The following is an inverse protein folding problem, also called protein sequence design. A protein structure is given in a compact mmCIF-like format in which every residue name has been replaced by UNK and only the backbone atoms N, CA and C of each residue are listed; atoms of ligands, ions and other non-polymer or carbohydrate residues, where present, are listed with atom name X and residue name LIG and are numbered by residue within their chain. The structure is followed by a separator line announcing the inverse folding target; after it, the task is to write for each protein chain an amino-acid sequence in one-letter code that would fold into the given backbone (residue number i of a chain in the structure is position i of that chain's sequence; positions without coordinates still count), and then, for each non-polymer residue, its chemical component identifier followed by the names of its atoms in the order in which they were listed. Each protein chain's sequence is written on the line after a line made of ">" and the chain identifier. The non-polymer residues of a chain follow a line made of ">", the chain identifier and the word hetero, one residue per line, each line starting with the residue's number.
data_IF_976929883270
#
_entry.id   IF_976929883270
#
_cell.length_a   1.000
_cell.length_b   1.000
_cell.length_c   1.000
_cell.angle_alpha   90.00
_cell.angle_beta   90.00
_cell.angle_gamma   90.00
#
_symmetry.space_group_name_H-M   'P 1'
#
loop_
_entity.id
_entity.type
_entity.pdbx_description
1 polymer ?
#
# COMPACT_ATOMS: atom_id res chain seq x y z
N UNK A 1 57.59 -29.80 9.69
CA UNK A 1 56.99 -28.56 9.35
C UNK A 1 55.27 -28.57 9.10
N UNK A 2 54.66 -28.29 9.98
CA UNK A 2 53.13 -28.12 9.32
C UNK A 2 52.99 -26.70 9.53
N UNK A 3 51.74 -26.49 8.62
CA UNK A 3 51.77 -25.19 7.97
C UNK A 3 49.84 -25.01 8.24
N UNK A 4 49.17 -24.61 9.47
CA UNK A 4 48.02 -24.28 9.62
C UNK A 4 48.10 -22.74 8.97
N UNK A 5 47.59 -22.64 8.19
CA UNK A 5 46.77 -21.00 7.58
C UNK A 5 45.24 -21.94 6.83
N UNK A 6 44.67 -21.70 8.32
CA UNK A 6 42.68 -21.20 7.68
C UNK A 6 42.36 -19.84 7.99
N UNK A 7 42.02 -19.43 7.54
CA UNK A 7 41.75 -17.90 7.87
C UNK A 7 40.14 -17.86 7.03
N UNK A 8 39.45 -18.43 7.76
CA UNK A 8 38.03 -18.15 7.51
C UNK A 8 37.64 -16.75 7.73
N UNK A 9 37.43 -16.26 6.50
CA UNK A 9 36.98 -14.83 6.17
C UNK A 9 35.29 -14.99 6.28
N UNK A 10 35.11 -14.73 8.10
CA UNK A 10 33.74 -14.33 7.73
C UNK A 10 33.24 -13.30 7.33
N UNK A 11 33.12 -12.77 5.82
CA UNK A 11 32.74 -11.22 5.81
C UNK A 11 31.58 -10.92 6.95
N UNK A 12 32.04 -10.35 7.86
CA UNK A 12 30.80 -9.46 8.22
C UNK A 12 30.03 -8.36 7.90
N UNK A 13 29.08 -9.03 6.54
CA UNK A 13 28.16 -8.03 5.80
C UNK A 13 27.56 -6.98 6.72
N UNK A 14 27.62 -5.66 7.39
CA UNK A 14 26.83 -5.20 8.42
C UNK A 14 25.44 -4.95 7.18
N UNK A 15 24.77 -5.30 8.32
CA UNK A 15 23.12 -5.49 8.05
C UNK A 15 22.47 -4.25 7.17
N UNK A 16 21.72 -3.98 6.36
CA UNK A 16 22.00 -2.95 5.57
C UNK A 16 20.19 -2.39 5.80
N UNK A 17 19.64 -1.32 5.79
CA UNK A 17 18.10 -0.97 5.90
C UNK A 17 17.71 -1.78 4.30
N UNK A 18 18.02 -1.54 3.53
CA UNK A 18 17.47 -2.03 2.30
C UNK A 18 17.38 -3.61 2.46
N UNK A 19 18.37 -4.51 3.02
CA UNK A 19 18.11 -5.80 3.16
C UNK A 19 17.06 -5.86 3.98
N UNK A 20 16.86 -4.79 4.68
CA UNK A 20 15.77 -5.51 6.03
C UNK A 20 13.91 -5.00 5.56
N UNK A 21 14.18 -3.95 4.48
CA UNK A 21 12.68 -3.70 3.81
C UNK A 21 12.77 -5.12 3.06
N UNK A 22 13.72 -5.27 2.12
CA UNK A 22 13.59 -6.59 0.78
C UNK A 22 12.62 -7.81 1.85
N UNK A 23 13.56 -8.14 3.73
CA UNK A 23 13.42 -9.03 3.95
C UNK A 23 11.60 -9.06 4.35
N UNK A 24 11.91 -8.08 5.07
CA UNK A 24 10.45 -7.52 5.50
C UNK A 24 9.09 -8.08 4.69
N UNK A 25 9.08 -7.22 3.07
CA UNK A 25 8.25 -7.34 2.09
C UNK A 25 8.30 -9.04 1.94
N UNK A 26 9.33 -9.66 1.85
CA UNK A 26 9.16 -11.16 1.50
C UNK A 26 8.36 -11.40 2.96
N UNK A 27 8.89 -11.94 3.87
CA UNK A 27 7.76 -12.27 5.04
C UNK A 27 6.42 -11.77 4.69
N UNK A 28 5.94 -10.31 4.78
CA UNK A 28 4.63 -10.15 4.30
C UNK A 28 3.79 -10.57 3.09
N UNK A 29 4.66 -10.78 1.90
CA UNK A 29 4.26 -11.57 0.83
C UNK A 29 4.10 -13.11 1.11
N UNK A 30 4.81 -13.81 1.68
CA UNK A 30 4.79 -15.17 2.16
C UNK A 30 3.77 -15.75 3.04
N UNK A 31 3.63 -14.89 4.17
CA UNK A 31 3.22 -15.00 5.31
C UNK A 31 2.21 -14.27 6.08
N UNK A 32 1.94 -13.14 5.21
CA UNK A 32 0.82 -12.15 6.30
C UNK A 32 1.84 -10.89 6.95
N UNK A 33 1.24 -9.57 7.34
CA UNK A 33 1.73 -9.03 7.94
C UNK A 33 1.75 -9.31 9.36
N UNK A 34 0.84 -9.81 9.84
CA UNK A 34 0.48 -9.99 11.23
C UNK A 34 1.63 -11.35 11.33
N UNK A 35 2.13 -11.91 10.40
CA UNK A 35 3.15 -13.14 10.76
C UNK A 35 4.82 -11.86 11.08
N UNK A 36 4.73 -11.03 10.34
CA UNK A 36 6.17 -10.07 10.68
C UNK A 36 6.26 -10.16 11.87
N UNK A 37 7.32 -10.24 12.54
CA UNK A 37 7.94 -9.54 13.65
C UNK A 37 9.19 -9.54 13.87
N UNK A 38 10.07 -9.64 14.67
CA UNK A 38 11.58 -9.13 14.63
C UNK A 38 12.39 -10.45 14.48
N UNK A 39 11.63 -11.15 15.17
CA UNK A 39 12.17 -12.95 15.48
C UNK A 39 11.77 -13.43 14.02
N UNK A 40 10.51 -12.99 13.05
CA UNK A 40 10.93 -13.46 12.01
C UNK A 40 11.49 -12.98 10.76
N UNK A 41 12.04 -11.57 10.78
CA UNK A 41 13.15 -10.72 10.60
C UNK A 41 14.05 -11.54 10.48
N UNK A 42 14.34 -11.58 11.68
CA UNK A 42 15.94 -12.26 11.75
C UNK A 42 16.07 -13.77 11.28
N UNK A 43 15.11 -14.32 11.13
CA UNK A 43 15.04 -15.57 10.49
C UNK A 43 15.50 -15.70 9.45
N UNK A 44 14.55 -14.79 8.74
CA UNK A 44 14.75 -14.38 7.36
C UNK A 44 15.99 -13.73 6.94
N UNK A 45 16.72 -12.97 7.81
CA UNK A 45 17.99 -12.30 7.16
C UNK A 45 19.19 -13.34 7.35
N UNK A 46 18.92 -14.69 8.37
CA UNK A 46 20.01 -15.16 8.82
C UNK A 46 20.82 -14.85 10.25
N UNK A 47 20.73 -13.83 10.32
CA UNK A 47 21.19 -13.08 11.38
C UNK A 47 20.61 -13.05 13.02
N UNK A 48 21.39 -12.88 13.93
CA UNK A 48 20.85 -12.97 15.42
C UNK A 48 19.84 -12.34 15.90
N UNK A 49 19.04 -13.01 16.78
CA UNK A 49 17.67 -12.00 16.96
C UNK A 49 17.76 -10.27 17.35
N UNK A 50 19.19 -9.92 17.40
CA UNK A 50 19.38 -8.73 18.13
C UNK A 50 19.29 -8.02 16.92
N UNK A 51 20.19 -8.76 16.06
CA UNK A 51 20.40 -7.60 15.08
C UNK A 51 19.84 -6.44 14.01
N UNK A 52 17.93 -6.76 13.91
CA UNK A 52 17.03 -5.60 13.16
C UNK A 52 17.41 -4.61 14.18
N UNK A 53 17.02 -5.10 15.72
CA UNK A 53 16.90 -3.94 16.84
C UNK A 53 17.86 -3.06 16.66
N UNK A 54 19.52 -2.81 16.07
CA UNK A 54 19.81 -1.53 15.76
C UNK A 54 19.34 -1.28 14.40
N UNK A 55 18.45 -1.28 13.81
CA UNK A 55 17.78 -0.19 12.59
C UNK A 55 16.09 0.34 13.26
N UNK A 56 15.37 -0.60 14.08
CA UNK A 56 14.41 -0.70 14.60
C UNK A 56 14.20 -0.96 15.82
N UNK A 57 13.35 -0.01 16.96
CA UNK A 57 12.95 -0.23 18.38
C UNK A 57 11.84 -1.41 18.00
N UNK A 58 10.53 -1.35 17.13
CA UNK A 58 10.19 -2.64 17.24
C UNK A 58 9.06 -2.93 15.96
N UNK A 59 8.02 -3.37 15.86
CA UNK A 59 7.46 -3.81 14.75
C UNK A 59 7.02 -2.54 13.85
N UNK A 60 6.17 -1.55 14.78
CA UNK A 60 6.06 -0.34 14.09
C UNK A 60 6.75 0.33 13.33
N UNK A 61 7.79 0.50 13.93
CA UNK A 61 8.68 1.54 13.41
C UNK A 61 10.09 0.56 11.83
N UNK A 62 9.48 -1.11 12.35
CA UNK A 62 10.08 -1.77 11.19
C UNK A 62 9.13 -1.46 9.76
N UNK A 63 7.98 -1.11 10.05
CA UNK A 63 6.44 -1.50 8.75
C UNK A 63 6.80 0.00 8.31
N UNK A 64 7.07 1.53 9.20
CA UNK A 64 7.24 2.72 9.33
C UNK A 64 8.05 2.88 8.02
N UNK A 65 9.32 2.35 8.53
CA UNK A 65 10.37 2.39 7.43
C UNK A 65 10.40 1.39 6.00
N UNK A 66 9.93 -0.04 6.21
CA UNK A 66 9.21 -0.07 4.98
C UNK A 66 8.50 0.14 3.92
N UNK A 67 7.25 1.15 4.77
CA UNK A 67 6.48 2.05 3.82
C UNK A 67 7.29 2.85 2.90
N UNK A 68 8.32 3.63 3.99
CA UNK A 68 8.75 4.98 3.32
C UNK A 68 10.14 4.30 2.34
N UNK A 69 10.54 3.67 2.45
CA UNK A 69 11.54 3.03 1.52
C UNK A 69 10.64 2.35 0.14
N UNK A 70 9.51 1.82 0.28
CA UNK A 70 8.75 1.47 -0.87
C UNK A 70 8.33 2.45 -1.38
N UNK A 71 7.65 3.48 -1.10
CA UNK A 71 7.19 4.58 -1.55
C UNK A 71 7.98 5.88 -1.87
N UNK A 72 9.60 5.82 -1.65
CA UNK A 72 10.91 6.51 -1.93
C UNK A 72 9.78 7.05 -3.64
N UNK A 73 10.32 8.10 -3.80
CA UNK A 73 10.11 8.86 -5.04
C UNK A 73 9.08 9.02 -6.00
N UNK A 74 7.70 8.39 -5.08
CA UNK A 74 6.97 9.33 -5.27
C UNK A 74 6.65 10.97 -4.88
N UNK A 75 6.27 11.72 -5.74
CA UNK A 75 5.94 12.80 -6.00
C UNK A 75 4.99 13.58 -6.01
N UNK A 76 4.18 14.58 -5.29
CA UNK A 76 3.22 15.20 -5.70
C UNK A 76 3.56 16.04 -6.88
N UNK A 77 2.13 15.76 -7.70
CA UNK A 77 1.88 16.59 -8.95
C UNK A 77 2.06 18.11 -8.60
N UNK A 78 2.53 18.94 -9.65
CA UNK A 78 2.88 20.47 -9.09
C UNK A 78 1.52 20.94 -9.83
N UNK A 79 1.09 22.07 -9.14
CA UNK A 79 -0.52 22.56 -9.73
C UNK A 79 -0.83 23.33 -11.19
N UNK A 80 0.08 23.07 -11.84
CA UNK A 80 -0.10 23.69 -13.43
C UNK A 80 -0.33 22.12 -14.34
N UNK A 81 0.02 21.36 -13.86
CA UNK A 81 0.00 19.65 -14.35
C UNK A 81 -1.06 19.32 -14.70
N UNK A 82 -2.50 20.37 -13.93
CA UNK A 82 -4.09 19.88 -14.60
C UNK A 82 -4.53 20.33 -13.33
N UNK A 83 -5.77 19.54 -13.52
CA UNK A 83 -7.02 19.92 -12.81
C UNK A 83 -6.72 18.82 -11.53
N UNK A 84 -7.47 19.21 -10.32
CA UNK A 84 -7.34 18.63 -9.30
C UNK A 84 -7.70 16.98 -9.23
N UNK A 85 -8.61 16.56 -10.13
CA UNK A 85 -8.79 14.85 -10.64
C UNK A 85 -7.35 14.29 -11.50
N UNK A 86 -6.79 15.09 -12.35
CA UNK A 86 -5.82 14.48 -13.13
C UNK A 86 -4.60 14.62 -12.40
N UNK A 87 -4.30 15.33 -11.33
CA UNK A 87 -3.28 15.52 -10.01
C UNK A 87 -3.51 14.24 -8.90
N UNK A 88 -4.45 14.67 -8.70
CA UNK A 88 -4.88 13.27 -7.73
C UNK A 88 -4.43 11.90 -8.43
N UNK A 89 -5.44 11.48 -9.86
CA UNK A 89 -5.10 10.33 -10.61
C UNK A 89 -3.63 10.26 -10.49
N UNK A 90 -3.07 11.15 -11.44
CA UNK A 90 -1.53 10.84 -10.84
C UNK A 90 -0.48 10.24 -9.67
N UNK A 91 -0.63 11.06 -8.73
CA UNK A 91 -0.33 10.78 -7.42
C UNK A 91 -0.62 9.33 -7.04
N UNK A 92 -2.20 8.88 -7.19
CA UNK A 92 -2.83 7.56 -7.02
C UNK A 92 -2.07 6.71 -7.66
N UNK A 93 -1.85 6.68 -9.38
CA UNK A 93 -0.87 5.71 -10.11
C UNK A 93 0.59 5.38 -9.39
N UNK A 94 1.12 6.73 -9.37
CA UNK A 94 2.52 6.43 -8.86
C UNK A 94 1.91 5.33 -7.34
N UNK A 95 1.58 5.73 -6.74
CA UNK A 95 1.60 4.91 -5.40
C UNK A 95 1.11 3.25 -5.75
N UNK A 96 0.18 3.36 -6.63
CA UNK A 96 -0.18 1.67 -6.98
C UNK A 96 0.90 1.15 -7.95
N UNK A 97 1.78 1.80 -8.73
CA UNK A 97 2.66 1.38 -9.34
C UNK A 97 3.93 0.86 -8.75
N UNK A 98 3.92 1.62 -7.24
CA UNK A 98 4.97 1.25 -6.09
C UNK A 98 3.71 -0.17 -5.34
N UNK A 99 2.93 -0.38 -5.36
CA UNK A 99 1.89 -1.15 -4.40
C UNK A 99 1.98 -2.76 -6.01
N UNK A 100 2.15 -2.16 -6.80
CA UNK A 100 2.51 -3.73 -7.87
C UNK A 100 4.19 -4.18 -7.55
N UNK A 101 4.99 -3.34 -7.57
CA UNK A 101 6.36 -3.88 -7.68
C UNK A 101 6.81 -4.24 -6.14
N UNK A 102 5.91 -4.18 -4.92
CA UNK A 102 6.20 -4.38 -4.06
C UNK A 102 5.31 -5.08 -3.19
N UNK A 103 5.12 -6.37 -3.55
CA UNK A 103 3.59 -7.59 -2.99
C UNK A 103 3.71 -7.47 -1.01
N UNK A 104 2.45 -6.92 -0.76
CA UNK A 104 2.68 -6.99 0.51
C UNK A 104 2.54 -5.30 1.18
N UNK A 105 3.01 -4.38 0.54
CA UNK A 105 3.00 -3.61 0.88
C UNK A 105 1.56 -2.88 1.16
N UNK A 106 0.91 -3.31 -0.02
CA UNK A 106 -0.70 -2.87 0.80
C UNK A 106 -1.47 -3.09 1.74
N UNK A 107 -1.13 -4.22 2.31
CA UNK A 107 -1.44 -4.58 3.28
C UNK A 107 -0.72 -3.74 5.17
N UNK A 108 0.95 -3.86 4.60
CA UNK A 108 1.45 -2.67 5.56
C UNK A 108 1.13 -0.95 5.85
N UNK A 109 0.44 -0.68 4.70
CA UNK A 109 0.03 0.45 4.33
C UNK A 109 -1.57 0.86 5.03
N UNK A 110 -2.20 -0.63 4.25
CA UNK A 110 -3.85 -0.44 5.03
C UNK A 110 -4.12 -0.23 6.71
N UNK A 111 -2.66 -0.91 7.09
CA UNK A 111 -2.85 -0.64 8.45
C UNK A 111 -2.39 0.76 9.43
N UNK A 112 -2.00 1.69 8.80
CA UNK A 112 -1.23 2.87 8.81
C UNK A 112 -1.66 4.02 8.03
N UNK A 113 -3.25 3.83 8.59
CA UNK A 113 -4.02 5.49 8.19
C UNK A 113 -3.02 7.13 7.90
N UNK A 114 -2.50 6.94 9.36
CA UNK A 114 -2.07 8.16 9.29
C UNK A 114 -0.32 7.84 9.85
N UNK A 115 0.40 6.97 8.99
CA UNK A 115 1.49 6.94 9.43
C UNK A 115 2.58 7.74 9.07
N UNK A 116 4.11 7.94 9.12
CA UNK A 116 5.03 8.39 9.01
C UNK A 116 5.63 8.96 7.63
N UNK A 117 4.38 8.76 6.31
CA UNK A 117 4.60 8.96 5.17
C UNK A 117 3.63 10.03 5.16
N UNK A 118 4.05 11.42 6.06
CA UNK A 118 2.98 12.58 6.54
C UNK A 118 2.91 13.77 4.56
N UNK A 119 4.47 13.26 3.99
CA UNK A 119 4.39 14.24 2.93
C UNK A 119 2.92 13.67 1.86
N UNK A 120 3.28 12.42 2.15
CA UNK A 120 2.52 12.02 0.24
C UNK A 120 0.68 11.31 1.25
N UNK A 121 0.47 11.67 2.38
CA UNK A 121 -0.75 11.96 3.11
C UNK A 121 -1.06 13.82 2.63
N UNK A 122 -0.65 14.54 2.93
CA UNK A 122 -0.27 15.65 2.96
C UNK A 122 -0.87 16.16 1.20
N UNK A 123 0.15 15.58 0.46
CA UNK A 123 -0.28 15.81 -0.82
C UNK A 123 -1.39 15.62 -0.77
N UNK A 124 -1.70 14.08 -0.62
CA UNK A 124 -3.42 13.98 -1.13
C UNK A 124 -4.36 15.04 -0.88
N UNK A 125 -4.25 15.47 0.74
CA UNK A 125 -4.99 16.64 0.95
C UNK A 125 -5.08 17.81 0.80
N UNK A 126 -3.67 17.99 0.42
CA UNK A 126 -3.48 19.30 -0.40
C UNK A 126 -4.46 19.69 -1.77
N UNK A 127 -4.06 18.19 -2.26
CA UNK A 127 -4.98 18.23 -3.61
C UNK A 127 -6.51 18.66 -3.82
N UNK A 128 -6.78 17.93 -2.83
CA UNK A 128 -8.03 18.22 -2.23
C UNK A 128 -8.95 19.67 -1.70
N UNK A 129 -7.76 20.33 -0.80
CA UNK A 129 -7.88 21.16 -0.05
C UNK A 129 -7.66 22.36 -1.37
N UNK A 130 -7.17 22.20 -2.65
CA UNK A 130 -7.30 22.77 -3.60
C UNK A 130 -8.56 22.81 -4.48
N UNK A 131 -8.84 21.52 -4.56
CA UNK A 131 -10.23 21.27 -5.12
C UNK A 131 -11.05 22.27 -4.38
N UNK A 132 -11.53 22.54 -3.12
CA UNK A 132 -12.40 23.64 -2.56
C UNK A 132 -13.37 22.16 -1.41
N UNK A 133 -12.39 21.48 -1.05
CA UNK A 133 -13.57 20.43 -0.36
C UNK A 133 -12.97 21.28 1.57
N UNK A 134 -14.18 21.04 2.42
CA UNK A 134 -13.58 21.29 3.52
C UNK A 134 -13.00 20.11 4.40
N UNK A 135 -12.25 20.51 5.74
CA UNK A 135 -11.63 20.34 6.14
C UNK A 135 -12.06 18.95 7.05
N UNK A 136 -13.41 18.55 7.01
CA UNK A 136 -14.00 17.38 7.27
C UNK A 136 -14.18 17.20 6.05
N UNK A 137 -14.55 17.24 4.66
CA UNK A 137 -14.50 15.86 3.54
C UNK A 137 -13.61 15.87 3.08
N UNK A 138 -12.11 16.38 3.34
CA UNK A 138 -10.69 16.44 2.90
C UNK A 138 -10.29 15.17 3.51
N UNK A 139 -10.57 14.84 4.90
CA UNK A 139 -10.50 13.33 5.60
C UNK A 139 -11.16 12.33 4.96
N UNK A 140 -12.78 12.52 5.22
CA UNK A 140 -13.77 11.44 4.37
C UNK A 140 -12.87 11.24 3.07
N UNK A 141 -12.64 12.17 2.15
CA UNK A 141 -12.12 12.13 0.96
C UNK A 141 -10.82 10.27 0.91
N UNK A 142 -10.24 11.75 1.99
CA UNK A 142 -8.70 10.82 2.20
C UNK A 142 -8.74 9.27 2.34
N UNK A 143 -9.57 9.10 3.91
CA UNK A 143 -9.77 7.69 4.10
C UNK A 143 -10.77 6.79 3.02
N UNK A 144 -11.43 7.31 2.50
CA UNK A 144 -12.01 6.49 0.94
C UNK A 144 -11.09 5.84 0.05
N UNK A 145 -10.20 7.15 -0.54
CA UNK A 145 -9.01 6.59 -1.26
C UNK A 145 -8.09 5.65 -0.99
N UNK A 146 -7.47 5.71 0.92
CA UNK A 146 -6.68 5.64 1.32
C UNK A 146 -7.34 3.67 1.42
N UNK A 147 -8.61 3.45 1.75
CA UNK A 147 -9.24 2.19 1.95
C UNK A 147 -9.22 1.55 0.35
N UNK A 148 -9.98 2.55 -0.23
CA UNK A 148 -9.70 1.96 -2.06
C UNK A 148 -8.36 0.96 -2.32
N UNK A 149 -7.60 2.12 -2.11
CA UNK A 149 -6.34 1.99 -2.75
C UNK A 149 -5.53 0.26 -1.85
N UNK A 150 -5.16 0.51 -0.45
CA UNK A 150 -4.91 -0.81 -0.01
C UNK A 150 -5.67 -1.82 0.48
N UNK A 151 -7.10 -1.68 0.48
CA UNK A 151 -7.54 -2.39 0.92
C UNK A 151 -8.10 -3.40 -0.56
N UNK A 152 -8.07 -3.16 -1.67
CA UNK A 152 -8.22 -3.81 -3.10
C UNK A 152 -6.84 -4.91 -3.14
N UNK A 153 -5.77 -4.54 -2.60
CA UNK A 153 -5.19 -5.65 -2.68
C UNK A 153 -5.17 -6.83 -1.92
N UNK A 154 -6.17 -6.93 -0.72
CA UNK A 154 -6.97 -7.96 0.30
C UNK A 154 -7.90 -8.46 -0.71
N UNK A 155 -8.17 -8.08 -1.97
CA UNK A 155 -9.71 -8.52 -2.47
C UNK A 155 -8.81 -9.50 -3.49
N UNK A 156 -8.45 -11.27 -2.98
CA UNK A 156 -8.05 -12.33 -3.60
C UNK A 156 -9.47 -13.31 -4.55
N UNK A 157 -9.47 -13.17 -5.75
CA UNK A 157 -10.30 -13.90 -6.15
C UNK A 157 -10.29 -15.42 -6.35
N UNK A 158 -9.03 -15.74 -5.69
CA UNK A 158 -8.10 -17.21 -5.97
C UNK A 158 -8.47 -18.34 -4.80
N UNK A 159 -8.97 -17.33 -3.61
CA UNK A 159 -9.80 -18.09 -2.52
C UNK A 159 -11.18 -18.48 -2.31
N UNK A 160 -11.64 -17.64 -3.50
CA UNK A 160 -13.28 -18.23 -3.39
C UNK A 160 -13.42 -18.68 -5.13
N UNK A 161 -13.27 -19.48 -5.12
CA UNK A 161 -13.84 -20.45 -6.07
C UNK A 161 -14.93 -20.58 -5.28
N UNK A 162 -16.40 -20.70 -5.51
CA UNK A 162 -17.44 -21.03 -5.67
C UNK A 162 -17.58 -22.54 -5.04
N UNK A 163 -17.79 -23.01 -3.86
CA UNK A 163 -17.54 -24.22 -4.24
C UNK A 163 -18.65 -25.05 -5.34
N UNK A 164 -18.07 -26.42 -5.59
CA UNK A 164 -18.74 -26.91 -7.23
C UNK A 164 -19.77 -26.98 -7.59
N UNK A 165 -20.43 -27.57 -6.32
CA UNK A 165 -21.60 -27.80 -5.72
C UNK A 165 -22.60 -27.06 -4.74
N UNK A 166 -22.58 -25.33 -5.23
CA UNK A 166 -23.47 -24.53 -5.20
C UNK A 166 -23.82 -23.83 -6.18
N UNK A 167 -25.03 -23.46 -6.73
CA UNK A 167 -26.05 -23.54 -7.49
C UNK A 167 -26.58 -21.55 -7.06
N UNK A 168 -25.36 -21.28 -7.70
CA UNK A 168 -25.08 -19.55 -7.73
C UNK A 168 -26.26 -19.18 -8.56
N UNK A 169 -26.98 -18.08 -7.88
CA UNK A 169 -28.00 -17.06 -8.50
C UNK A 169 -27.38 -16.22 -9.28
N UNK A 170 -28.45 -16.59 -10.25
CA UNK A 170 -28.26 -16.03 -12.04
C UNK A 170 -27.27 -14.82 -12.10
N UNK A 171 -27.72 -13.65 -11.47
CA UNK A 171 -26.53 -12.58 -11.33
C UNK A 171 -25.59 -13.06 -11.18
N UNK A 172 -25.15 -13.51 -9.67
CA UNK A 172 -23.88 -13.75 -9.62
C UNK A 172 -22.91 -14.87 -10.50
N UNK A 173 -23.54 -15.81 -11.08
CA UNK A 173 -23.16 -16.47 -11.94
C UNK A 173 -22.56 -15.68 -13.19
N UNK A 174 -23.70 -14.97 -13.62
CA UNK A 174 -23.17 -13.78 -14.88
C UNK A 174 -22.20 -13.04 -14.69
N UNK A 175 -22.24 -12.48 -13.14
CA UNK A 175 -21.07 -11.20 -12.80
C UNK A 175 -19.68 -12.13 -12.45
N UNK A 176 -19.57 -13.46 -11.96
CA UNK A 176 -18.10 -13.73 -11.38
C UNK A 176 -17.67 -14.82 -12.98
N UNK A 177 -18.07 -14.26 -13.76
CA UNK A 177 -17.64 -15.03 -15.10
C UNK A 177 -16.40 -14.02 -15.30
N UNK A 178 -16.82 -12.81 -14.59
CA UNK A 178 -15.55 -11.69 -14.87
C UNK A 178 -14.20 -11.69 -13.61
N UNK A 179 -14.64 -12.27 -12.79
CA UNK A 179 -13.67 -12.43 -11.81
C UNK A 179 -12.04 -12.17 -11.92
N UNK A 180 -11.75 -12.87 -13.08
CA UNK A 180 -10.52 -12.43 -13.62
C UNK A 180 -9.58 -10.83 -13.65
N UNK A 181 -10.86 -10.03 -13.71
CA UNK A 181 -10.85 -8.25 -13.98
C UNK A 181 -10.69 -8.35 -12.33
N UNK A 182 -10.92 -8.44 -11.62
CA UNK A 182 -11.21 -7.96 -10.61
C UNK A 182 -9.48 -7.58 -10.25
N UNK A 183 -8.29 -8.37 -10.60
CA UNK A 183 -6.76 -8.09 -10.41
C UNK A 183 -6.53 -7.07 -11.16
N UNK A 184 -7.04 -7.23 -12.56
CA UNK A 184 -6.73 -6.40 -13.36
C UNK A 184 -6.63 -4.29 -13.41
N UNK A 185 -5.84 -4.13 -14.56
CA UNK A 185 -6.01 -2.47 -14.75
C UNK A 185 -7.66 -1.96 -14.72
N UNK A 186 -8.04 -2.60 -15.41
CA UNK A 186 -9.38 -2.48 -15.69
C UNK A 186 -10.30 -2.54 -14.60
N UNK A 187 -9.94 -3.06 -13.25
CA UNK A 187 -10.91 -2.63 -12.33
C UNK A 187 -10.00 -1.54 -11.21
N UNK A 188 -9.00 -1.66 -11.49
CA UNK A 188 -8.39 -0.09 -10.77
C UNK A 188 -8.71 0.90 -11.21
N UNK A 189 -8.99 1.17 -12.86
CA UNK A 189 -9.47 2.11 -13.27
C UNK A 189 -10.67 2.50 -13.07
N UNK A 190 -11.85 1.41 -13.09
CA UNK A 190 -13.07 1.05 -12.70
C UNK A 190 -13.34 2.34 -11.27
N UNK A 191 -12.98 1.71 -10.54
CA UNK A 191 -12.77 2.38 -9.12
C UNK A 191 -11.86 2.96 -9.07
N UNK A 192 -11.16 3.97 -9.58
CA UNK A 192 -10.63 5.32 -9.94
C UNK A 192 -11.56 6.45 -10.15
N UNK A 193 -12.32 5.88 -11.50
CA UNK A 193 -13.32 6.37 -12.03
C UNK A 193 -14.52 6.48 -11.35
N UNK A 194 -14.83 5.69 -10.55
CA UNK A 194 -16.04 5.63 -10.02
C UNK A 194 -15.78 6.46 -8.43
N UNK A 195 -14.22 6.43 -8.11
CA UNK A 195 -14.30 7.53 -6.98
C UNK A 195 -13.97 8.68 -7.19
N UNK A 196 -13.30 8.83 -8.49
CA UNK A 196 -13.14 10.46 -8.32
C UNK A 196 -14.28 11.17 -9.04
N UNK A 197 -15.07 10.54 -9.48
CA UNK A 197 -16.84 11.11 -9.87
C UNK A 197 -17.34 11.17 -9.03
N UNK A 198 -17.68 10.53 -7.73
CA UNK A 198 -18.16 10.96 -6.58
C UNK A 198 -17.87 11.60 -5.65
N UNK A 199 -16.42 12.10 -5.68
CA UNK A 199 -15.62 13.16 -4.84
C UNK A 199 -16.64 14.43 -5.63
N UNK A 200 -16.76 14.29 -6.70
CA UNK A 200 -16.97 15.58 -8.22
C UNK A 200 -18.28 15.58 -7.54
N UNK A 201 -19.56 14.80 -7.60
CA UNK A 201 -20.81 14.57 -7.02
C UNK A 201 -20.69 15.66 -5.79
N UNK A 202 -19.75 14.99 -4.21
CA UNK A 202 -19.81 15.51 -3.06
C UNK A 202 -19.01 16.51 -2.91
N UNK A 203 -18.33 17.53 -3.95
CA UNK A 203 -17.73 18.64 -4.38
C UNK A 203 -19.42 19.70 -4.46
N UNK A 204 -19.85 19.08 -5.59
CA UNK A 204 -21.24 20.03 -6.24
C UNK A 204 -21.99 20.41 -4.78
N UNK A 205 -22.48 19.09 -3.95
CA UNK A 205 -23.29 19.35 -2.91
C UNK A 205 -22.60 19.96 -2.05
N UNK A 206 -21.29 19.94 -1.32
CA UNK A 206 -21.00 20.95 -0.41
C UNK A 206 -21.04 22.51 -1.10
N UNK A 207 -20.85 23.15 -2.31
CA UNK A 207 -21.26 23.84 -2.83
C UNK A 207 -22.88 24.73 -2.97
N UNK A 208 -23.62 23.62 -2.34
CA UNK A 208 -25.15 24.24 -2.38
C UNK A 208 -25.72 23.68 -0.88
N UNK A 209 -25.50 24.56 -0.09
CA UNK A 209 -25.58 24.47 0.97
C UNK A 209 -27.41 24.19 1.48
N UNK A 210 -28.09 24.74 0.15
CA UNK A 210 -29.82 24.79 0.72
C UNK A 210 -30.38 23.65 0.40
N UNK A 211 -29.34 22.01 0.06
CA UNK A 211 -29.63 20.63 -0.06
C UNK A 211 -29.10 19.66 0.69
N UNK A 212 -28.56 20.19 2.36
CA UNK A 212 -27.78 19.47 3.26
C UNK A 212 -28.86 19.25 4.62
#
# INVERSE_FOLDING_TARGET
>A
MRNHGGAGSGANSTLSEAEIVEAALRVVREDGVEKLSMRRLSRELGVSPMAPYYYVADKRELLDLVASAALAGVRKPPRESGTWQVRLRDLIDQIDDKLRRHPGLGDILLEQMLGKQLDLIDAVMEILFDAGFSDRNVLAAYATIHTYLFGRSRVNPRDRSAPADVLLPEAVARATKYMSDLRGKYSYDFGMEVLVAGLEAQLAVQARPDLA
#
